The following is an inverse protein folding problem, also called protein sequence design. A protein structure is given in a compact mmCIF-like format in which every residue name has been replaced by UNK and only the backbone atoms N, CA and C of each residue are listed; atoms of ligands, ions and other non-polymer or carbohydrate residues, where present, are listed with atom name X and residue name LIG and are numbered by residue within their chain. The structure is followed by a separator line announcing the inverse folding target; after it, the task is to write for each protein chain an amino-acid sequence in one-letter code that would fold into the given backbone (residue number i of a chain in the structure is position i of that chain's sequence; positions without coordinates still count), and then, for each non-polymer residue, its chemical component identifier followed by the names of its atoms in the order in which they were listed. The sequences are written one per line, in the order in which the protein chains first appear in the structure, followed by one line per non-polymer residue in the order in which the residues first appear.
data_IF_553368501617
#
_entry.id   IF_553368501617
#
_cell.length_a   1.000
_cell.length_b   1.000
_cell.length_c   1.000
_cell.angle_alpha   90.00
_cell.angle_beta   90.00
_cell.angle_gamma   90.00
#
_symmetry.space_group_name_H-M   'P 1'
#
loop_
_entity.id
_entity.type
_entity.pdbx_description
1 polymer ?
#
# COMPACT_ATOMS: atom_id res chain seq x y z
N UNK A 1 -3.93 -3.69 -42.85
CA UNK A 1 -4.31 -4.45 -41.54
C UNK A 1 -3.03 -3.48 -41.21
N UNK A 2 -3.43 -2.20 -40.49
CA UNK A 2 -2.37 -1.68 -39.31
C UNK A 2 -2.89 -0.99 -38.33
N UNK A 3 -3.57 -2.10 -37.79
CA UNK A 3 -4.04 -1.71 -36.57
C UNK A 3 -3.08 -2.82 -35.40
N UNK A 4 -2.85 -1.88 -33.94
CA UNK A 4 -1.51 -2.20 -32.96
C UNK A 4 -0.37 -1.51 -32.75
N UNK A 5 -0.79 -0.27 -32.75
CA UNK A 5 0.78 0.46 -32.86
C UNK A 5 0.32 1.61 -31.81
N UNK A 6 -0.17 0.98 -30.46
CA UNK A 6 -0.81 2.33 -29.76
C UNK A 6 -0.16 1.57 -27.94
N UNK A 7 1.00 0.78 -27.77
CA UNK A 7 0.75 0.19 -26.55
C UNK A 7 1.91 0.50 -25.64
N UNK A 8 2.72 1.49 -26.29
CA UNK A 8 4.00 1.54 -25.44
C UNK A 8 3.77 3.06 -24.81
N UNK A 9 3.07 3.56 -24.25
CA UNK A 9 2.85 4.74 -23.62
C UNK A 9 2.76 4.75 -21.73
N UNK A 10 2.13 3.19 -21.21
CA UNK A 10 2.01 3.30 -19.70
C UNK A 10 2.97 1.88 -19.47
N UNK A 11 3.65 1.90 -18.87
CA UNK A 11 4.99 1.06 -18.36
C UNK A 11 5.74 1.12 -17.26
N UNK A 12 5.93 0.18 -16.25
CA UNK A 12 6.41 0.63 -14.68
C UNK A 12 7.53 -0.09 -15.08
N UNK A 13 8.69 0.76 -15.08
CA UNK A 13 9.88 0.36 -15.02
C UNK A 13 10.43 -0.68 -13.63
N UNK A 14 10.74 -1.83 -13.95
CA UNK A 14 10.62 -2.98 -13.16
C UNK A 14 12.07 -2.89 -11.75
N UNK A 15 12.90 -1.52 -12.31
CA UNK A 15 13.85 -1.20 -11.32
C UNK A 15 13.47 -0.01 -10.24
N UNK A 16 13.20 0.85 -11.01
CA UNK A 16 11.71 1.91 -10.09
C UNK A 16 11.14 1.08 -9.18
N UNK A 17 10.66 0.09 -9.69
CA UNK A 17 9.27 -0.67 -8.49
C UNK A 17 10.25 -1.25 -7.77
N UNK A 18 10.78 -1.85 -7.98
CA UNK A 18 11.92 -3.25 -6.87
C UNK A 18 12.28 -1.79 -5.82
N UNK A 19 12.89 -0.98 -6.34
CA UNK A 19 13.55 0.03 -4.99
C UNK A 19 12.25 0.78 -4.86
N UNK A 20 11.70 0.93 -5.03
CA UNK A 20 10.56 0.92 -4.23
C UNK A 20 9.91 0.07 -3.07
N UNK A 21 9.80 -1.10 -3.57
CA UNK A 21 9.33 -2.42 -2.63
C UNK A 21 10.22 -2.41 -1.24
N UNK A 22 11.72 -2.30 -1.90
CA UNK A 22 12.87 -1.90 -0.64
C UNK A 22 12.66 -0.90 0.25
N UNK A 23 12.36 0.11 -0.16
CA UNK A 23 12.11 1.50 0.83
C UNK A 23 10.81 1.05 1.58
N UNK A 24 10.14 0.48 1.00
CA UNK A 24 8.59 0.31 1.90
C UNK A 24 8.83 -1.00 2.60
N UNK A 25 9.44 -1.74 2.91
CA UNK A 25 9.97 -3.30 3.53
C UNK A 25 10.98 -2.49 4.86
N UNK A 26 11.79 -2.16 4.18
CA UNK A 26 12.72 -1.61 5.33
C UNK A 26 11.79 -0.30 6.33
N UNK A 27 11.32 1.04 5.68
CA UNK A 27 10.17 1.42 6.93
C UNK A 27 9.46 0.52 7.24
N UNK A 28 9.06 -0.76 7.07
CA UNK A 28 7.88 -1.24 7.55
C UNK A 28 8.52 -1.95 9.00
N UNK A 29 9.72 -3.01 8.34
CA UNK A 29 10.20 -3.47 9.56
C UNK A 29 11.15 -2.66 10.37
N UNK A 30 11.42 -1.47 10.05
CA UNK A 30 12.28 -0.92 11.01
C UNK A 30 10.92 -0.14 11.84
N UNK A 31 9.61 0.20 11.52
CA UNK A 31 8.59 0.59 12.62
C UNK A 31 8.09 -0.51 13.32
N UNK A 32 8.22 -1.77 12.98
CA UNK A 32 7.88 -3.06 14.07
C UNK A 32 8.60 -3.21 14.81
N UNK A 33 10.51 -3.25 14.63
CA UNK A 33 11.33 -3.17 15.66
C UNK A 33 11.27 -2.45 16.48
N UNK A 34 11.04 -1.19 15.95
CA UNK A 34 10.85 0.26 17.17
C UNK A 34 10.27 -0.06 17.95
N UNK A 35 8.81 -0.19 17.51
CA UNK A 35 7.83 -0.25 18.30
C UNK A 35 7.61 -2.21 19.46
N UNK A 36 8.52 -2.84 18.99
CA UNK A 36 8.71 -4.07 20.05
C UNK A 36 9.66 -3.87 20.61
N UNK A 37 10.69 -3.39 20.12
CA UNK A 37 12.17 -3.64 20.76
C UNK A 37 12.50 -1.94 21.87
N UNK A 38 11.98 -0.97 21.30
CA UNK A 38 11.88 0.35 21.83
C UNK A 38 11.18 0.70 22.91
N UNK A 39 10.03 0.32 22.49
CA UNK A 39 8.80 0.77 23.19
C UNK A 39 7.62 -0.52 23.71
N UNK A 40 8.27 -1.57 23.74
CA UNK A 40 8.04 -2.74 23.96
C UNK A 40 6.31 -2.90 24.32
N UNK A 41 5.72 -2.17 23.30
CA UNK A 41 4.37 -2.49 22.99
C UNK A 41 4.02 -4.32 22.76
N UNK A 42 2.97 -4.45 23.01
CA UNK A 42 2.49 -5.81 22.99
C UNK A 42 1.91 -6.01 21.64
N UNK A 43 2.28 -6.68 20.84
CA UNK A 43 0.90 -7.12 19.69
C UNK A 43 2.04 -8.03 18.78
N UNK A 44 1.11 -9.06 17.73
CA UNK A 44 1.31 -9.96 17.05
C UNK A 44 2.52 -9.64 15.73
N UNK A 45 3.55 -9.16 16.77
CA UNK A 45 5.32 -8.45 15.74
C UNK A 45 5.48 -9.66 14.58
N UNK A 46 5.34 -11.16 14.82
CA UNK A 46 5.49 -12.24 14.29
C UNK A 46 4.60 -12.68 12.85
N UNK A 47 3.11 -12.58 13.42
CA UNK A 47 2.66 -12.00 12.35
C UNK A 47 2.77 -11.13 11.15
N UNK A 48 3.37 -9.71 11.44
CA UNK A 48 3.90 -8.57 10.77
C UNK A 48 4.63 -8.95 10.04
N UNK A 49 5.85 -9.61 10.50
CA UNK A 49 7.24 -9.99 10.31
C UNK A 49 7.15 -10.96 8.91
N UNK A 50 6.03 -11.92 9.24
CA UNK A 50 5.42 -12.70 7.83
C UNK A 50 5.45 -12.59 6.94
N UNK A 51 4.31 -11.45 7.06
CA UNK A 51 3.55 -10.80 5.76
C UNK A 51 4.80 -9.98 5.45
N UNK A 52 5.41 -9.51 5.63
CA UNK A 52 6.72 -8.60 5.02
C UNK A 52 7.22 -9.65 4.58
N UNK A 53 8.43 -10.54 5.24
CA UNK A 53 9.07 -12.00 4.92
C UNK A 53 8.63 -12.27 3.17
N UNK A 54 6.99 -12.42 3.31
CA UNK A 54 6.20 -13.36 1.93
C UNK A 54 6.42 -11.93 0.91
N UNK A 55 6.09 -10.62 1.90
CA UNK A 55 6.42 -9.53 0.33
C UNK A 55 8.29 -9.37 -0.12
N UNK A 56 8.91 -9.85 0.32
CA UNK A 56 10.48 -10.06 0.02
C UNK A 56 10.46 -11.21 -0.80
N UNK A 57 10.34 -11.98 -0.50
CA UNK A 57 9.94 -12.98 -1.68
C UNK A 57 9.31 -12.82 -3.02
N UNK A 58 8.38 -12.05 -2.91
CA UNK A 58 7.14 -11.76 -4.23
C UNK A 58 8.33 -10.64 -4.67
N UNK A 59 9.24 -9.54 -3.64
CA UNK A 59 9.94 -8.78 -4.67
C UNK A 59 10.98 -9.54 -5.23
N UNK A 60 12.01 -10.49 -4.61
CA UNK A 60 12.95 -11.35 -5.21
C UNK A 60 12.80 -11.95 -6.34
N UNK A 61 11.40 -12.76 -6.49
CA UNK A 61 10.87 -13.47 -7.56
C UNK A 61 10.72 -12.56 -9.04
N UNK A 62 9.62 -11.42 -8.36
CA UNK A 62 10.23 -9.84 -9.52
C UNK A 62 11.82 -9.69 -10.07
N UNK A 63 12.49 -9.41 -9.30
CA UNK A 63 14.14 -9.51 -9.47
C UNK A 63 14.53 -10.40 -10.08
N UNK A 64 14.41 -11.79 -10.12
CA UNK A 64 15.69 -13.04 -10.27
C UNK A 64 14.86 -13.37 -11.86
N UNK A 65 13.22 -13.65 -11.80
CA UNK A 65 12.56 -14.24 -12.93
C UNK A 65 11.90 -13.50 -13.86
N UNK A 66 11.61 -11.64 -13.57
CA UNK A 66 11.13 -11.19 -14.80
C UNK A 66 12.52 -10.98 -15.17
N UNK A 67 12.29 -10.88 -16.98
CA UNK A 67 13.57 -10.30 -17.41
C UNK A 67 13.71 -8.98 -18.12
N UNK A 68 12.20 -9.21 -18.29
CA UNK A 68 12.17 -7.52 -19.16
C UNK A 68 12.17 -6.53 -17.74
N UNK A 69 12.48 -5.74 -18.76
CA UNK A 69 12.82 -4.20 -17.81
C UNK A 69 11.26 -2.94 -17.91
N UNK A 70 10.18 -3.44 -18.24
CA UNK A 70 9.06 -2.51 -18.37
C UNK A 70 7.93 -3.70 -18.12
N UNK A 71 7.57 -3.41 -17.12
CA UNK A 71 6.55 -4.73 -16.81
C UNK A 71 4.99 -3.75 -17.54
N UNK A 72 4.61 -5.17 -18.16
CA UNK A 72 3.32 -4.95 -18.53
C UNK A 72 1.95 -4.95 -17.17
N UNK A 73 1.23 -4.31 -18.30
CA UNK A 73 -0.09 -3.14 -17.18
C UNK A 73 -0.96 -3.86 -16.80
N UNK A 74 -0.80 -5.53 -17.20
CA UNK A 74 -1.72 -6.31 -16.13
C UNK A 74 -0.44 -7.04 -14.86
N UNK A 75 0.78 -7.14 -15.36
CA UNK A 75 1.20 -7.65 -14.14
C UNK A 75 1.59 -6.77 -13.41
N UNK A 76 1.88 -5.43 -13.76
CA UNK A 76 2.14 -4.08 -12.85
C UNK A 76 0.68 -3.98 -11.89
N UNK A 77 -0.29 -4.28 -12.53
CA UNK A 77 -1.83 -3.64 -11.77
C UNK A 77 -1.95 -5.43 -10.69
N UNK A 78 -1.38 -6.62 -10.91
CA UNK A 78 -1.13 -7.56 -10.33
C UNK A 78 -0.62 -7.10 -9.02
N UNK A 79 0.93 -6.82 -9.11
CA UNK A 79 2.12 -6.65 -8.37
C UNK A 79 1.62 -5.21 -7.45
N UNK A 80 0.90 -4.60 -8.01
CA UNK A 80 0.49 -3.24 -6.64
C UNK A 80 -1.22 -3.59 -6.32
N UNK A 81 -2.09 -4.19 -6.75
CA UNK A 81 -2.96 -5.05 -5.84
C UNK A 81 -2.40 -5.78 -4.76
N UNK A 82 -1.35 -6.38 -4.96
CA UNK A 82 -0.82 -7.15 -3.85
C UNK A 82 -0.07 -6.35 -2.73
N UNK A 83 0.70 -5.80 -2.93
CA UNK A 83 0.87 -4.34 -2.52
C UNK A 83 0.22 -3.34 -1.31
N UNK A 84 -1.13 -3.26 -2.00
CA UNK A 84 -2.26 -2.83 -1.39
C UNK A 84 -2.63 -3.63 -0.51
N UNK A 85 -3.13 -4.90 -0.77
CA UNK A 85 -3.59 -6.23 0.37
C UNK A 85 -3.10 -6.29 1.21
N UNK A 86 -0.98 -6.18 1.00
CA UNK A 86 -0.29 -6.50 2.03
C UNK A 86 -0.08 -5.33 3.03
N UNK A 87 -0.39 -4.93 2.76
CA UNK A 87 0.00 -3.16 3.40
C UNK A 87 -1.27 -2.80 4.42
N UNK A 88 -2.96 -3.38 3.64
CA UNK A 88 -3.85 -3.17 4.45
C UNK A 88 -4.05 -4.89 5.22
N UNK A 89 -3.39 -5.87 5.07
CA UNK A 89 -2.90 -6.36 6.45
C UNK A 89 -2.56 -6.06 7.73
N UNK A 90 -1.29 -5.69 6.95
CA UNK A 90 -0.16 -4.82 8.10
C UNK A 90 -1.31 -3.96 8.76
N UNK A 91 -1.85 -3.00 8.32
CA UNK A 91 -2.77 -1.91 8.59
C UNK A 91 -3.64 -2.63 9.93
N UNK A 92 -4.36 -3.79 9.28
CA UNK A 92 -5.20 -4.50 9.97
C UNK A 92 -4.79 -4.97 11.31
N UNK A 93 -3.42 -5.35 11.06
CA UNK A 93 -2.72 -5.95 12.73
C UNK A 93 -2.36 -4.61 12.87
N UNK A 94 -2.35 -3.66 13.27
CA UNK A 94 -1.75 -2.68 14.09
C UNK A 94 -2.75 -1.42 14.07
N UNK A 95 -4.08 -1.18 13.93
CA UNK A 95 -4.19 -0.15 14.49
C UNK A 95 -5.82 0.13 13.74
N UNK A 96 -5.55 -0.31 12.24
CA UNK A 96 -6.54 -0.24 10.94
C UNK A 96 -6.19 1.25 10.52
N UNK A 97 -7.47 2.04 10.27
CA UNK A 97 -7.16 3.45 9.94
C UNK A 97 -6.48 4.56 11.15
N UNK A 98 -6.85 4.47 11.92
CA UNK A 98 -5.86 4.64 13.32
C UNK A 98 -4.37 4.57 13.63
N UNK A 99 -4.23 4.01 12.57
CA UNK A 99 -2.62 3.83 12.47
C UNK A 99 -2.13 4.70 11.31
N UNK A 100 -0.62 5.60 12.28
CA UNK A 100 -0.31 6.93 10.88
C UNK A 100 0.56 6.70 10.11
N UNK A 101 0.19 5.19 9.21
CA UNK A 101 0.95 5.00 8.16
C UNK A 101 -0.32 4.40 7.09
N UNK A 102 -1.27 4.98 7.39
CA UNK A 102 -2.47 4.55 7.02
C UNK A 102 -2.70 5.21 5.30
N UNK A 103 -2.06 6.62 5.40
CA UNK A 103 -1.67 7.42 4.30
C UNK A 103 -0.83 6.76 3.30
N UNK A 104 0.11 5.82 3.69
CA UNK A 104 1.11 5.03 2.47
C UNK A 104 -0.03 4.13 1.64
N UNK A 105 -1.28 3.77 1.96
CA UNK A 105 -2.07 2.86 1.27
C UNK A 105 -1.99 3.91 -0.07
N UNK A 106 -2.08 4.71 -0.23
CA UNK A 106 -2.37 5.50 -1.13
C UNK A 106 -1.23 5.40 -2.40
N UNK A 107 0.28 5.36 -1.95
CA UNK A 107 1.30 4.97 -2.77
C UNK A 107 1.27 4.18 -4.07
N UNK A 108 0.76 2.84 -4.12
CA UNK A 108 0.56 2.47 -5.31
C UNK A 108 -0.68 3.04 -6.21
N UNK A 109 -1.29 3.81 -5.92
CA UNK A 109 -2.33 4.30 -6.27
C UNK A 109 -2.21 5.32 -7.10
N UNK A 110 -1.01 5.91 -6.93
CA UNK A 110 -0.29 6.95 -7.56
C UNK A 110 0.76 6.78 -8.58
N UNK A 111 1.21 5.57 -8.16
CA UNK A 111 2.23 4.82 -9.46
C UNK A 111 1.59 4.67 -10.38
N UNK A 112 0.39 3.57 -10.24
CA UNK A 112 -0.39 3.48 -11.19
C UNK A 112 -1.43 4.78 -11.97
N UNK A 113 -1.48 5.39 -11.86
CA UNK A 113 -1.87 7.02 -12.22
C UNK A 113 -1.01 7.67 -13.32
N UNK A 114 0.30 7.44 -12.85
CA UNK A 114 1.17 7.36 -13.61
C UNK A 114 1.32 6.12 -14.94
N UNK A 115 1.90 5.35 -14.47
CA UNK A 115 2.55 4.65 -15.58
C UNK A 115 1.50 3.46 -15.81
N UNK A 116 -0.05 3.10 -15.42
CA UNK A 116 -0.80 2.31 -15.83
C UNK A 116 -1.58 2.75 -16.88
N UNK A 117 -2.65 2.03 -17.78
CA UNK A 117 -3.82 2.60 -18.14
C UNK A 117 -4.95 2.97 -17.05
N UNK A 118 -5.50 3.64 -17.47
CA UNK A 118 -6.60 4.56 -16.88
C UNK A 118 -7.46 3.47 -16.40
N UNK A 119 -7.96 2.98 -16.63
CA UNK A 119 -9.18 1.49 -16.08
C UNK A 119 -8.32 0.61 -15.02
N UNK A 120 -7.20 0.25 -15.16
CA UNK A 120 -6.04 -0.32 -14.18
C UNK A 120 -5.85 0.77 -12.89
N UNK A 121 -5.98 1.89 -13.21
CA UNK A 121 -5.86 2.95 -12.00
C UNK A 121 -7.25 3.13 -10.93
N UNK A 122 -8.10 2.95 -12.13
CA UNK A 122 -9.41 2.79 -11.64
C UNK A 122 -9.87 1.47 -10.12
N UNK A 123 -9.46 0.52 -11.02
CA UNK A 123 -9.48 -0.72 -10.43
C UNK A 123 -8.54 -0.83 -8.93
N UNK A 124 -7.83 0.13 -8.88
CA UNK A 124 -6.75 0.03 -7.76
C UNK A 124 -7.49 0.68 -6.53
N UNK A 125 -7.48 2.01 -7.18
CA UNK A 125 -8.92 3.33 -6.67
C UNK A 125 -9.42 2.56 -5.72
N UNK A 126 -10.61 1.64 -6.70
CA UNK A 126 -11.93 1.26 -6.00
C UNK A 126 -11.04 -0.17 -5.10
N UNK A 127 -10.12 -0.68 -5.24
CA UNK A 127 -9.87 -1.47 -4.35
C UNK A 127 -8.99 -1.60 -3.02
N UNK A 128 -8.44 0.09 -3.09
CA UNK A 128 -7.97 1.16 -2.15
C UNK A 128 -9.39 1.14 -1.65
N UNK A 129 -10.25 2.08 -1.70
CA UNK A 129 -11.40 2.21 -1.21
C UNK A 129 -12.13 0.99 -0.21
N UNK A 130 -12.51 0.00 -0.72
CA UNK A 130 -12.92 -1.03 -0.11
C UNK A 130 -11.77 -1.53 1.05
N UNK A 131 -10.74 -1.59 0.75
CA UNK A 131 -9.75 -1.69 1.91
C UNK A 131 -9.70 -0.97 2.80
N UNK A 132 -9.90 0.65 2.91
CA UNK A 132 -10.03 1.48 3.77
C UNK A 132 -11.20 1.34 4.55
N UNK A 133 -12.94 0.82 4.03
CA UNK A 133 -14.01 0.97 4.42
C UNK A 133 -13.85 -0.78 5.30
N UNK A 134 -13.35 -1.88 5.15
CA UNK A 134 -12.47 -2.84 5.73
C UNK A 134 -12.18 -2.50 7.09
N UNK A 135 -11.17 -1.59 6.89
CA UNK A 135 -10.41 -1.39 8.28
C UNK A 135 -10.84 -0.34 8.72
N UNK A 136 -12.08 0.72 8.34
CA UNK A 136 -12.89 1.59 9.40
C UNK A 136 -13.42 0.51 10.58
N UNK A 137 -14.32 -0.58 9.91
CA UNK A 137 -14.68 -1.23 10.94
C UNK A 137 -14.22 -3.02 10.97
N UNK A 138 -12.91 -3.33 11.09
CA UNK A 138 -12.03 -4.46 11.48
C UNK A 138 -10.56 -4.31 11.16
N UNK A 139 -10.55 -4.14 12.92
CA UNK A 139 -8.66 -4.05 12.53
C UNK A 139 -8.77 -4.55 14.00
N UNK A 140 -7.22 -4.65 14.43
CA UNK A 140 -7.01 -4.81 15.84
C UNK A 140 -6.62 -3.28 16.60
N UNK A 141 -6.44 -3.43 17.32
CA UNK A 141 -6.08 -2.39 18.55
C UNK A 141 -4.63 -2.06 17.85
N UNK A 142 -4.47 0.13 18.10
CA UNK A 142 -2.91 0.03 17.64
C UNK A 142 -2.28 -0.08 18.86
N UNK A 143 -1.08 -0.42 18.35
CA UNK A 143 -0.07 -1.26 19.52
C UNK A 143 0.28 0.24 20.42
N UNK A 144 -0.29 -0.04 21.57
CA UNK A 144 0.27 0.91 23.12
C UNK A 144 0.42 0.44 24.47
N UNK A 145 0.97 1.32 25.13
CA UNK A 145 0.98 0.89 26.42
C UNK A 145 0.43 1.10 27.27
N UNK A 146 -0.35 -0.19 28.16
CA UNK A 146 -1.17 -0.22 29.23
C UNK A 146 -2.20 0.29 28.68
N UNK A 147 -3.18 0.06 29.30
CA UNK A 147 -5.06 0.90 29.46
C UNK A 147 -4.42 1.97 28.65
N UNK A 148 -5.34 1.52 27.65
CA UNK A 148 -5.12 3.25 26.77
C UNK A 148 -6.26 4.10 27.05
N UNK A 149 -5.87 5.11 27.53
CA UNK A 149 -7.41 6.16 28.06
C UNK A 149 -7.50 6.95 27.33
N UNK A 150 -7.10 6.70 25.72
CA UNK A 150 -7.33 7.90 24.62
C UNK A 150 -8.57 7.51 24.27
N UNK A 151 -9.95 7.79 24.68
CA UNK A 151 -10.90 7.96 23.54
C UNK A 151 -10.76 9.24 22.74
N UNK A 152 -10.82 8.77 21.25
CA UNK A 152 -10.98 9.76 20.29
C UNK A 152 -12.14 9.58 19.85
N UNK A 153 -12.93 10.80 19.45
CA UNK A 153 -14.54 10.77 19.60
C UNK A 153 -14.88 9.90 18.26
N UNK A 154 -15.68 9.79 17.72
CA UNK A 154 -16.08 8.89 16.59
C UNK A 154 -15.94 9.75 15.33
N UNK A 155 -16.32 11.03 15.35
CA UNK A 155 -16.03 11.60 14.03
C UNK A 155 -14.94 12.01 13.63
N UNK A 156 -13.25 11.88 14.55
CA UNK A 156 -12.11 11.77 14.05
C UNK A 156 -12.11 10.58 13.56
N UNK A 157 -12.51 8.70 13.94
CA UNK A 157 -12.22 7.56 13.43
C UNK A 157 -12.77 7.61 11.87
N UNK A 158 -13.90 8.24 11.89
CA UNK A 158 -14.52 8.75 10.37
C UNK A 158 -14.03 9.47 9.61
N UNK A 159 -13.27 10.67 10.29
CA UNK A 159 -12.93 12.10 9.38
C UNK A 159 -11.04 11.39 8.61
N UNK A 160 -10.83 10.01 9.40
CA UNK A 160 -9.45 9.55 8.91
C UNK A 160 -9.75 8.64 6.99
N UNK A 161 -10.33 8.12 7.76
CA UNK A 161 -10.76 7.25 5.64
C UNK A 161 -11.13 8.01 4.88
N UNK A 162 -11.87 9.20 5.06
CA UNK A 162 -12.23 10.46 4.15
C UNK A 162 -11.70 10.85 4.18
N UNK A 163 -10.58 11.67 5.08
CA UNK A 163 -9.39 12.18 4.32
C UNK A 163 -8.43 11.66 3.73
N UNK A 164 -7.77 10.64 3.81
CA UNK A 164 -7.41 9.74 3.18
C UNK A 164 -7.85 8.92 1.75
N UNK A 165 -9.15 9.04 1.66
CA UNK A 165 -9.67 9.06 -0.03
C UNK A 165 -9.95 10.35 -0.83
N UNK A 166 -10.01 11.69 -0.12
CA UNK A 166 -9.57 12.70 -0.67
C UNK A 166 -8.41 13.10 -1.13
N UNK A 167 -7.31 12.59 -0.17
CA UNK A 167 -5.75 12.86 -0.40
C UNK A 167 -5.44 11.74 -1.53
N UNK A 168 -6.34 10.40 -1.73
CA UNK A 168 -6.29 9.18 -2.81
C UNK A 168 -6.76 9.88 -4.57
N UNK A 169 -7.72 10.73 -4.59
CA UNK A 169 -8.47 11.18 -5.47
C UNK A 169 -7.65 12.27 -5.69
N UNK A 170 -7.05 13.24 -5.11
CA UNK A 170 -6.39 14.32 -5.26
C UNK A 170 -4.90 14.09 -5.61
N UNK A 171 -4.14 12.89 -5.25
CA UNK A 171 -2.84 12.75 -5.73
C UNK A 171 -2.98 11.52 -7.07
N UNK A 172 -4.15 11.29 -7.27
CA UNK A 172 -4.10 9.89 -8.50
C UNK A 172 -4.30 11.23 -9.63
N UNK A 173 -5.01 11.84 -9.12
CA UNK A 173 -5.62 12.85 -10.70
C UNK A 173 -4.23 13.70 -10.83
N UNK A 174 -3.58 14.66 -9.99
CA UNK A 174 -2.12 15.10 -9.86
C UNK A 174 -1.48 13.91 -11.02
N UNK A 175 -0.87 12.54 -10.52
CA UNK A 175 -0.21 11.68 -11.03
C UNK A 175 -0.83 11.73 -12.39
N UNK A 176 -2.06 11.16 -12.66
CA UNK A 176 -2.51 11.66 -14.28
C UNK A 176 -2.38 12.97 -15.07
N UNK A 177 -2.79 14.07 -14.16
CA UNK A 177 -2.42 15.27 -15.32
C UNK A 177 -0.76 15.65 -15.13
N UNK A 178 0.04 15.49 -14.79
CA UNK A 178 1.46 15.95 -14.53
C UNK A 178 2.40 15.11 -14.69
N UNK A 179 2.05 13.26 -14.92
CA UNK A 179 2.96 12.55 -15.04
C UNK A 179 2.92 11.89 -15.81
#
# INVERSE_FOLDING_TARGET
MKFLKTSNLYSLNKSTYINLRWIAYIGQISAILIVQFLFEFKFNYFACISIIFFSVLTNLYLQFKIKDNQLNNSTSTMYLSYDIFQLGILLFFTGGVTNPFVFLILVPAVFSSQYLHFLSSIILVAFITIILIILTFFYYDLPHPGELHFHAPDYYLYGIPISVMIGLIFLVYFGVRFG
#
